data_IF_267994175440
#
_entry.id   IF_267994175440
#
_cell.length_a   1.000
_cell.length_b   1.000
_cell.length_c   1.000
_cell.angle_alpha   90.00
_cell.angle_beta   90.00
_cell.angle_gamma   90.00
#
_symmetry.space_group_name_H-M   'P 1'
#
loop_
_entity.id
_entity.type
_entity.pdbx_description
1 polymer ?
2 non-polymer ?
3 non-polymer ?
4 water ?
#
# COMPACT_ATOMS: atom_id res chain seq x y z
N UNK A 1 3.17 11.56 -14.91
CA UNK A 1 4.18 11.48 -13.79
C UNK A 1 3.94 10.19 -12.98
N UNK A 2 2.72 9.77 -12.82
CA UNK A 2 2.37 8.53 -12.05
C UNK A 2 2.22 7.33 -12.97
N UNK A 3 2.34 7.52 -14.29
CA UNK A 3 1.77 6.56 -15.25
C UNK A 3 2.43 5.19 -15.20
N UNK A 4 3.70 5.07 -14.86
CA UNK A 4 4.31 3.72 -14.84
C UNK A 4 3.77 2.90 -13.67
N UNK A 5 3.13 3.53 -12.66
CA UNK A 5 2.52 2.80 -11.55
C UNK A 5 1.16 2.22 -11.93
N UNK A 6 0.56 2.70 -13.00
CA UNK A 6 -0.83 2.31 -13.27
C UNK A 6 -0.91 0.87 -13.75
N UNK A 7 -1.96 0.20 -13.34
CA UNK A 7 -2.25 -1.15 -13.80
C UNK A 7 -2.56 -2.06 -12.65
N UNK A 8 -2.50 -3.35 -12.95
CA UNK A 8 -2.86 -4.42 -12.02
C UNK A 8 -1.58 -5.13 -11.61
N UNK A 9 -1.40 -5.29 -10.32
CA UNK A 9 -0.16 -5.79 -9.71
C UNK A 9 -0.51 -6.92 -8.76
N UNK A 10 0.32 -7.96 -8.77
CA UNK A 10 0.10 -9.14 -7.94
C UNK A 10 1.24 -9.31 -6.95
N UNK A 11 0.94 -9.62 -5.70
CA UNK A 11 2.02 -9.80 -4.70
C UNK A 11 2.82 -11.06 -5.01
N UNK A 12 4.17 -10.85 -5.17
CA UNK A 12 5.19 -11.93 -5.42
C UNK A 12 6.32 -12.06 -4.39
N UNK A 13 6.39 -11.21 -3.37
CA UNK A 13 7.40 -11.35 -2.28
C UNK A 13 6.92 -10.53 -1.09
N UNK A 14 7.06 -11.00 0.18
CA UNK A 14 6.74 -10.17 1.34
C UNK A 14 7.76 -10.42 2.44
N UNK A 15 8.28 -9.33 2.98
CA UNK A 15 9.25 -9.37 4.08
C UNK A 15 8.76 -8.50 5.24
N UNK A 16 8.65 -9.08 6.41
CA UNK A 16 8.36 -8.36 7.65
C UNK A 16 6.94 -7.78 7.72
N UNK A 17 6.00 -8.32 6.95
CA UNK A 17 4.62 -7.81 7.07
C UNK A 17 4.03 -8.12 8.44
N UNK A 18 4.37 -9.27 9.04
CA UNK A 18 3.86 -9.53 10.38
C UNK A 18 4.38 -8.47 11.36
N UNK A 19 5.66 -8.09 11.28
CA UNK A 19 6.26 -7.03 12.13
C UNK A 19 5.47 -5.74 11.98
N UNK A 20 5.16 -5.40 10.76
CA UNK A 20 4.43 -4.16 10.48
C UNK A 20 3.03 -4.22 11.08
N UNK A 21 2.29 -5.31 10.81
CA UNK A 21 0.95 -5.44 11.35
C UNK A 21 0.97 -5.44 12.87
N UNK A 22 1.92 -6.13 13.47
CA UNK A 22 1.95 -6.20 14.93
C UNK A 22 2.22 -4.80 15.48
N UNK A 23 3.09 -4.02 14.86
CA UNK A 23 3.38 -2.64 15.30
C UNK A 23 2.09 -1.80 15.31
N UNK A 24 1.22 -2.04 14.33
CA UNK A 24 -0.05 -1.34 14.22
C UNK A 24 -1.08 -1.90 15.21
N UNK A 25 -0.80 -2.97 15.93
CA UNK A 25 -1.78 -3.52 16.86
C UNK A 25 -2.77 -4.49 16.24
N UNK A 26 -2.47 -5.02 15.07
CA UNK A 26 -3.36 -6.00 14.43
C UNK A 26 -3.30 -7.31 15.24
N UNK A 27 -4.44 -7.90 15.51
CA UNK A 27 -4.53 -9.12 16.28
C UNK A 27 -3.95 -10.34 15.59
N UNK A 28 -3.58 -11.34 16.40
CA UNK A 28 -2.85 -12.50 15.85
C UNK A 28 -3.59 -13.23 14.77
N UNK A 29 -4.90 -13.37 14.91
CA UNK A 29 -5.68 -14.18 13.94
C UNK A 29 -5.71 -13.48 12.59
N UNK A 30 -5.86 -12.16 12.62
CA UNK A 30 -5.83 -11.37 11.38
C UNK A 30 -4.44 -11.44 10.76
N UNK A 31 -3.39 -11.26 11.57
CA UNK A 31 -2.02 -11.33 11.01
C UNK A 31 -1.81 -12.69 10.36
N UNK A 32 -2.27 -13.71 11.04
CA UNK A 32 -2.14 -15.08 10.54
C UNK A 32 -2.74 -15.22 9.12
N UNK A 33 -4.00 -14.82 8.88
CA UNK A 33 -4.63 -14.90 7.55
C UNK A 33 -3.89 -13.99 6.58
N UNK A 34 -3.59 -12.77 6.99
CA UNK A 34 -2.91 -11.81 6.12
C UNK A 34 -1.54 -12.33 5.67
N UNK A 35 -0.85 -13.09 6.48
CA UNK A 35 0.49 -13.62 6.13
C UNK A 35 0.42 -14.61 4.96
N UNK A 36 -0.76 -15.14 4.67
CA UNK A 36 -0.86 -16.10 3.56
C UNK A 36 -1.61 -15.50 2.38
N UNK A 37 -1.95 -14.24 2.46
CA UNK A 37 -2.87 -13.66 1.48
C UNK A 37 -1.98 -12.97 0.44
N UNK A 38 -2.36 -13.06 -0.85
CA UNK A 38 -1.58 -12.42 -1.92
C UNK A 38 -2.48 -11.44 -2.63
N UNK A 39 -2.53 -10.20 -2.18
CA UNK A 39 -3.44 -9.28 -2.79
C UNK A 39 -3.07 -8.92 -4.23
N UNK A 40 -4.09 -8.38 -4.88
CA UNK A 40 -3.99 -7.71 -6.16
C UNK A 40 -4.20 -6.22 -5.91
N UNK A 41 -3.27 -5.39 -6.37
CA UNK A 41 -3.42 -3.94 -6.27
C UNK A 41 -3.67 -3.40 -7.66
N UNK A 42 -4.70 -2.60 -7.80
CA UNK A 42 -5.06 -1.96 -9.07
C UNK A 42 -4.96 -0.47 -8.88
N UNK A 43 -4.16 0.18 -9.72
CA UNK A 43 -3.97 1.63 -9.66
C UNK A 43 -4.46 2.19 -10.98
N UNK A 44 -5.54 2.98 -10.93
CA UNK A 44 -6.13 3.63 -12.11
C UNK A 44 -6.18 5.15 -11.95
N UNK A 45 -6.11 5.90 -13.05
CA UNK A 45 -6.23 7.33 -13.05
C UNK A 45 -7.34 7.76 -13.97
N UNK A 46 -8.02 8.85 -13.58
CA UNK A 46 -8.98 9.55 -14.42
C UNK A 46 -8.70 11.03 -14.21
N UNK A 47 -8.02 11.65 -15.14
CA UNK A 47 -7.57 13.00 -14.90
C UNK A 47 -6.68 13.04 -13.68
N UNK A 48 -6.82 13.98 -12.77
CA UNK A 48 -5.77 13.85 -11.74
C UNK A 48 -6.38 13.09 -10.53
N UNK A 49 -7.50 12.33 -10.66
CA UNK A 49 -7.94 11.46 -9.57
C UNK A 49 -7.37 10.07 -9.78
N UNK A 50 -6.71 9.59 -8.74
CA UNK A 50 -6.19 8.23 -8.70
C UNK A 50 -7.10 7.37 -7.83
N UNK A 51 -7.31 6.14 -8.25
CA UNK A 51 -8.01 5.15 -7.47
C UNK A 51 -7.10 3.95 -7.27
N UNK A 52 -6.95 3.54 -6.02
CA UNK A 52 -6.08 2.42 -5.63
C UNK A 52 -6.94 1.39 -4.94
N UNK A 53 -7.11 0.25 -5.60
CA UNK A 53 -7.87 -0.87 -5.06
C UNK A 53 -6.88 -1.90 -4.55
N UNK A 54 -7.22 -2.56 -3.45
CA UNK A 54 -6.48 -3.72 -2.97
C UNK A 54 -7.49 -4.82 -2.74
N UNK A 55 -7.33 -5.93 -3.45
CA UNK A 55 -8.30 -7.00 -3.46
C UNK A 55 -7.64 -8.28 -2.94
N UNK A 56 -8.38 -9.04 -2.16
CA UNK A 56 -7.86 -10.33 -1.69
C UNK A 56 -9.01 -11.21 -1.26
N UNK A 57 -8.68 -12.44 -0.87
CA UNK A 57 -9.64 -13.35 -0.30
C UNK A 57 -10.03 -12.98 1.13
N UNK A 58 -9.34 -12.04 1.74
CA UNK A 58 -9.58 -11.66 3.14
C UNK A 58 -10.20 -10.29 3.21
N UNK A 59 -9.42 -9.25 3.00
CA UNK A 59 -9.91 -7.88 3.06
C UNK A 59 -9.82 -7.26 1.65
N UNK A 60 -10.87 -6.47 1.22
CA UNK A 60 -10.77 -5.50 0.10
C UNK A 60 -10.70 -4.06 0.64
N UNK A 61 -9.99 -3.18 -0.06
CA UNK A 61 -10.05 -1.74 0.17
C UNK A 61 -10.06 -1.00 -1.16
N UNK A 62 -10.52 0.25 -1.09
CA UNK A 62 -10.42 1.15 -2.24
C UNK A 62 -10.31 2.57 -1.70
N UNK A 63 -9.38 3.34 -2.26
CA UNK A 63 -9.25 4.76 -1.99
C UNK A 63 -9.20 5.51 -3.29
N UNK A 64 -9.74 6.74 -3.31
CA UNK A 64 -9.55 7.69 -4.40
C UNK A 64 -9.02 8.99 -3.84
N UNK A 65 -8.11 9.61 -4.59
CA UNK A 65 -7.45 10.80 -4.10
C UNK A 65 -6.87 11.58 -5.25
N UNK A 66 -6.62 12.83 -4.96
CA UNK A 66 -5.85 13.74 -5.82
C UNK A 66 -4.42 13.76 -5.25
N UNK A 67 -3.31 13.66 -6.03
CA UNK A 67 -1.98 13.82 -5.48
C UNK A 67 -1.91 15.15 -4.77
N UNK A 68 -1.33 15.10 -3.58
CA UNK A 68 -1.03 16.33 -2.84
C UNK A 68 -2.22 16.93 -2.14
N UNK A 69 -3.35 16.25 -2.06
CA UNK A 69 -4.54 16.74 -1.38
C UNK A 69 -4.94 15.73 -0.32
N UNK A 70 -5.05 16.19 0.90
CA UNK A 70 -5.37 15.27 2.02
C UNK A 70 -6.77 14.67 1.81
N UNK A 71 -6.92 13.43 2.28
CA UNK A 71 -8.21 12.73 2.23
C UNK A 71 -8.35 11.90 3.48
N UNK A 72 -9.60 11.68 3.86
CA UNK A 72 -9.88 10.74 4.93
C UNK A 72 -9.79 9.33 4.38
N UNK A 73 -9.32 8.39 5.23
CA UNK A 73 -9.18 6.98 4.84
C UNK A 73 -9.50 6.12 6.06
N UNK A 74 -10.14 4.99 5.81
CA UNK A 74 -10.34 3.95 6.81
C UNK A 74 -9.61 2.73 6.32
N UNK A 75 -8.55 2.33 7.02
CA UNK A 75 -7.64 1.31 6.53
C UNK A 75 -8.20 -0.09 6.68
N UNK A 76 -7.48 -1.07 6.12
CA UNK A 76 -7.92 -2.46 6.17
C UNK A 76 -8.09 -2.96 7.60
N UNK A 77 -7.26 -2.44 8.51
CA UNK A 77 -7.28 -2.76 9.94
C UNK A 77 -8.13 -1.76 10.73
N UNK A 78 -8.95 -0.96 10.06
CA UNK A 78 -9.99 -0.13 10.70
C UNK A 78 -9.41 1.07 11.42
N UNK A 79 -8.25 1.56 11.04
CA UNK A 79 -7.80 2.87 11.54
C UNK A 79 -8.45 3.97 10.69
N UNK A 80 -8.92 5.01 11.35
CA UNK A 80 -9.43 6.21 10.68
C UNK A 80 -8.32 7.24 10.65
N UNK A 81 -7.79 7.48 9.47
CA UNK A 81 -6.56 8.24 9.31
C UNK A 81 -6.77 9.41 8.37
N UNK A 82 -5.86 10.38 8.45
CA UNK A 82 -5.74 11.49 7.52
C UNK A 82 -4.58 11.15 6.59
N UNK A 83 -4.84 11.10 5.31
CA UNK A 83 -3.86 10.59 4.34
C UNK A 83 -3.50 11.63 3.30
N UNK A 84 -2.31 11.49 2.75
CA UNK A 84 -1.93 12.26 1.56
C UNK A 84 -0.98 11.38 0.76
N UNK A 85 -1.11 11.46 -0.54
CA UNK A 85 -0.24 10.72 -1.46
C UNK A 85 0.42 11.75 -2.38
N UNK A 86 1.73 11.60 -2.57
CA UNK A 86 2.47 12.52 -3.43
C UNK A 86 3.54 11.74 -4.16
N UNK A 87 4.04 12.33 -5.20
CA UNK A 87 5.24 11.82 -5.88
C UNK A 87 6.45 12.51 -5.31
N UNK A 88 7.46 11.71 -4.96
CA UNK A 88 8.66 12.23 -4.29
C UNK A 88 9.81 11.38 -4.81
N UNK A 89 10.71 11.97 -5.58
CA UNK A 89 11.81 11.18 -6.11
C UNK A 89 11.34 10.10 -7.05
N UNK A 90 10.22 10.29 -7.71
CA UNK A 90 9.67 9.25 -8.60
C UNK A 90 8.93 8.16 -7.84
N UNK A 91 8.83 8.25 -6.53
CA UNK A 91 8.14 7.26 -5.71
C UNK A 91 6.77 7.79 -5.34
N UNK A 92 5.82 6.90 -5.29
CA UNK A 92 4.48 7.27 -4.87
C UNK A 92 4.46 7.12 -3.33
N UNK A 93 4.42 8.23 -2.52
CA UNK A 93 4.53 8.22 -1.06
C UNK A 93 3.18 8.50 -0.45
N UNK A 94 2.66 7.54 0.30
CA UNK A 94 1.36 7.63 0.98
C UNK A 94 1.67 7.73 2.48
N UNK A 95 1.29 8.87 3.08
CA UNK A 95 1.46 9.11 4.50
C UNK A 95 0.11 9.09 5.19
N UNK A 96 -0.03 8.29 6.24
CA UNK A 96 -1.24 8.22 7.07
C UNK A 96 -0.92 8.75 8.45
N UNK A 97 -1.82 9.57 8.99
CA UNK A 97 -1.68 10.18 10.32
C UNK A 97 -2.94 9.91 11.14
N UNK A 98 -2.76 9.50 12.38
CA UNK A 98 -3.88 9.32 13.29
C UNK A 98 -3.36 9.29 14.70
N UNK A 99 -4.05 9.93 15.62
CA UNK A 99 -3.66 9.84 17.05
C UNK A 99 -2.21 10.28 17.26
N UNK A 100 -1.70 11.19 16.44
CA UNK A 100 -0.30 11.60 16.54
C UNK A 100 0.71 10.57 15.97
N UNK A 101 0.25 9.42 15.57
CA UNK A 101 1.04 8.36 14.92
C UNK A 101 1.11 8.64 13.42
N UNK A 102 2.10 8.04 12.80
CA UNK A 102 2.26 8.08 11.35
C UNK A 102 2.71 6.73 10.83
N UNK A 103 2.32 6.43 9.61
CA UNK A 103 2.92 5.33 8.85
C UNK A 103 3.05 5.77 7.43
N UNK A 104 4.10 5.29 6.75
CA UNK A 104 4.31 5.57 5.34
C UNK A 104 4.22 4.28 4.54
N UNK A 105 3.65 4.42 3.35
CA UNK A 105 3.51 3.35 2.38
C UNK A 105 4.14 3.91 1.11
N UNK A 106 5.36 3.46 0.78
CA UNK A 106 6.14 4.05 -0.32
C UNK A 106 6.23 3.03 -1.43
N UNK A 107 5.83 3.45 -2.63
CA UNK A 107 5.90 2.57 -3.80
C UNK A 107 6.92 3.10 -4.79
N UNK A 108 7.66 2.17 -5.36
CA UNK A 108 8.62 2.52 -6.38
C UNK A 108 8.70 1.40 -7.36
N UNK A 109 9.30 1.76 -8.45
CA UNK A 109 9.50 0.79 -9.52
C UNK A 109 10.97 0.47 -9.62
N UNK A 110 11.31 -0.81 -9.56
CA UNK A 110 12.68 -1.32 -9.69
C UNK A 110 12.61 -2.51 -10.66
N UNK A 111 13.30 -2.34 -11.79
CA UNK A 111 13.35 -3.39 -12.83
C UNK A 111 11.96 -3.88 -13.17
N UNK A 112 11.01 -2.96 -13.27
CA UNK A 112 9.64 -3.30 -13.68
C UNK A 112 8.77 -3.83 -12.58
N UNK A 113 9.31 -4.09 -11.40
CA UNK A 113 8.52 -4.57 -10.25
C UNK A 113 8.18 -3.38 -9.38
N UNK A 114 7.05 -3.48 -8.72
CA UNK A 114 6.66 -2.42 -7.79
C UNK A 114 7.02 -2.92 -6.39
N UNK A 115 7.77 -2.08 -5.73
CA UNK A 115 8.24 -2.37 -4.36
C UNK A 115 7.52 -1.41 -3.44
N UNK A 116 6.77 -1.98 -2.50
CA UNK A 116 6.02 -1.26 -1.49
C UNK A 116 6.78 -1.40 -0.17
N UNK A 117 7.19 -0.28 0.41
CA UNK A 117 7.87 -0.28 1.71
C UNK A 117 6.91 0.36 2.72
N UNK A 118 6.61 -0.36 3.78
CA UNK A 118 5.62 -0.01 4.84
C UNK A 118 6.40 0.21 6.13
N UNK A 119 6.38 1.44 6.66
CA UNK A 119 7.14 1.75 7.89
C UNK A 119 6.18 2.23 8.96
N UNK A 120 6.23 1.64 10.13
CA UNK A 120 5.51 2.16 11.30
C UNK A 120 6.37 1.84 12.52
N UNK A 121 6.57 2.82 13.38
CA UNK A 121 7.48 2.58 14.49
C UNK A 121 8.85 2.26 13.94
N UNK A 122 9.44 1.18 14.40
CA UNK A 122 10.72 0.72 13.86
C UNK A 122 10.52 -0.33 12.79
N UNK A 123 9.28 -0.84 12.59
CA UNK A 123 9.03 -1.95 11.68
C UNK A 123 9.07 -1.44 10.24
N UNK A 124 9.81 -2.20 9.40
CA UNK A 124 9.96 -1.89 7.99
C UNK A 124 9.64 -3.16 7.22
N UNK A 125 8.70 -3.05 6.31
CA UNK A 125 8.27 -4.17 5.51
C UNK A 125 8.47 -3.83 4.05
N UNK A 126 8.88 -4.83 3.31
CA UNK A 126 9.03 -4.66 1.89
C UNK A 126 8.21 -5.75 1.22
N UNK A 127 7.33 -5.30 0.34
CA UNK A 127 6.49 -6.20 -0.43
C UNK A 127 6.74 -5.89 -1.89
N UNK A 128 6.74 -6.95 -2.67
CA UNK A 128 7.04 -6.82 -4.08
C UNK A 128 5.87 -7.33 -4.88
N UNK A 129 5.44 -6.54 -5.86
CA UNK A 129 4.32 -6.88 -6.73
C UNK A 129 4.80 -6.98 -8.17
N UNK A 130 4.17 -7.90 -8.91
CA UNK A 130 4.46 -8.09 -10.34
C UNK A 130 3.24 -7.71 -11.17
N UNK A 131 3.51 -7.08 -12.32
CA UNK A 131 2.55 -6.41 -13.21
C UNK A 131 1.82 -7.51 -13.96
N UNK A 132 0.51 -7.56 -13.81
CA UNK A 132 -0.40 -8.39 -14.62
C UNK A 132 -0.69 -7.72 -15.97
N UNK A 133 -0.74 -8.55 -17.00
CA UNK A 133 -0.94 -8.12 -18.39
C UNK A 133 -2.40 -7.69 -18.55
#
# INVERSE_FOLDING_TARGET
>A
MVDAFLGTWKLVDSKNFDDYMKSLGVGFATRQVASMTKPTTIIEKNGDILTLKTHSTFKNTEISFKLGVEFDETTADDRKVKSIVTLDGGKLVHLQKWDGQETTLVRELIDGKLILTLTHGTAVCTRTYEKEA
#
